data_IF_899157370102
#
_entry.id   IF_899157370102
#
_cell.length_a   1.000
_cell.length_b   1.000
_cell.length_c   1.000
_cell.angle_alpha   90.00
_cell.angle_beta   90.00
_cell.angle_gamma   90.00
#
_symmetry.space_group_name_H-M   'P 1'
#
loop_
_entity.id
_entity.type
_entity.pdbx_description
1 polymer ?
#
# COMPACT_ATOMS: atom_id res chain seq x y z
N UNK A 1 13.70 0.85 -66.15
CA UNK A 1 13.72 1.99 -66.02
C UNK A 1 12.53 2.29 -65.46
N UNK A 2 13.13 2.97 -64.13
CA UNK A 2 12.06 4.35 -62.99
C UNK A 2 11.21 3.70 -62.51
N UNK A 3 11.08 3.21 -61.31
CA UNK A 3 10.30 4.15 -60.27
C UNK A 3 9.23 3.83 -59.90
N UNK A 4 8.80 3.53 -58.73
CA UNK A 4 8.99 4.47 -57.44
C UNK A 4 8.50 3.58 -56.33
N UNK A 5 8.95 3.42 -55.23
CA UNK A 5 8.39 2.99 -53.90
C UNK A 5 8.20 3.92 -53.47
N UNK A 6 6.55 4.08 -52.70
CA UNK A 6 6.24 5.28 -51.92
C UNK A 6 5.64 4.56 -50.36
N UNK A 7 6.25 5.14 -49.31
CA UNK A 7 5.01 6.07 -48.14
C UNK A 7 5.39 5.31 -47.22
N UNK A 8 5.92 4.65 -45.90
CA UNK A 8 6.31 5.55 -45.03
C UNK A 8 4.67 5.35 -44.00
N UNK A 9 5.53 4.91 -43.00
CA UNK A 9 4.77 5.65 -41.44
C UNK A 9 3.27 4.31 -41.24
N UNK A 10 4.03 3.67 -39.93
CA UNK A 10 3.01 3.18 -38.45
C UNK A 10 4.36 2.01 -38.40
N UNK A 11 5.29 2.54 -37.59
CA UNK A 11 5.67 1.35 -36.57
C UNK A 11 6.12 2.46 -35.18
N UNK A 12 5.04 3.11 -34.64
CA UNK A 12 5.25 3.37 -33.38
C UNK A 12 4.93 1.91 -32.73
N UNK A 13 5.83 0.95 -31.94
CA UNK A 13 5.90 0.51 -31.67
C UNK A 13 5.82 1.15 -30.44
N UNK A 14 4.63 1.14 -29.34
CA UNK A 14 4.03 1.26 -27.99
C UNK A 14 4.73 0.20 -26.83
N UNK A 15 6.40 0.51 -26.65
CA UNK A 15 6.82 0.12 -25.86
C UNK A 15 6.49 0.35 -24.61
N UNK A 16 6.72 -0.80 -23.75
CA UNK A 16 6.53 -0.45 -22.53
C UNK A 16 5.29 0.32 -21.74
N UNK A 17 4.66 -0.78 -21.16
CA UNK A 17 4.11 -0.40 -19.46
C UNK A 17 5.02 0.02 -18.78
N UNK A 18 5.38 1.03 -18.06
CA UNK A 18 6.28 1.14 -16.29
C UNK A 18 6.68 2.31 -16.49
N UNK A 19 6.29 2.70 -15.19
CA UNK A 19 6.74 4.26 -14.41
C UNK A 19 7.34 5.44 -15.57
N UNK A 20 6.54 6.68 -15.40
CA UNK A 20 7.32 8.02 -15.84
C UNK A 20 8.35 8.22 -14.53
N UNK A 21 9.86 8.08 -14.96
CA UNK A 21 10.49 7.76 -14.21
C UNK A 21 12.02 8.70 -14.78
N UNK A 22 12.89 9.42 -14.50
CA UNK A 22 14.43 9.83 -14.85
C UNK A 22 14.88 8.93 -14.39
N UNK A 23 15.78 8.39 -15.21
CA UNK A 23 16.84 7.51 -15.16
C UNK A 23 18.05 7.70 -13.77
N UNK A 24 18.00 7.18 -12.55
CA UNK A 24 18.60 7.20 -11.06
C UNK A 24 20.05 7.45 -11.41
N UNK A 25 20.63 6.87 -12.58
CA UNK A 25 22.42 7.26 -12.83
C UNK A 25 22.88 8.41 -13.40
N UNK A 26 21.62 9.36 -13.92
CA UNK A 26 21.35 10.48 -13.94
C UNK A 26 21.24 11.69 -13.23
N UNK A 27 21.41 12.89 -12.85
CA UNK A 27 21.04 13.76 -12.31
C UNK A 27 20.57 15.03 -13.17
N UNK A 28 19.55 14.91 -13.98
CA UNK A 28 19.11 15.37 -14.60
C UNK A 28 19.33 16.93 -14.20
N UNK A 29 19.03 17.40 -13.13
CA UNK A 29 18.56 18.53 -12.36
C UNK A 29 19.97 19.45 -12.56
N UNK A 30 21.30 18.62 -12.92
CA UNK A 30 22.84 19.42 -12.78
C UNK A 30 22.89 19.96 -14.69
N UNK A 31 22.06 19.77 -15.58
CA UNK A 31 21.77 20.28 -16.71
C UNK A 31 20.64 21.04 -17.12
N UNK A 32 21.46 22.19 -17.85
CA UNK A 32 20.77 23.15 -18.03
C UNK A 32 19.37 23.03 -18.92
N UNK A 33 18.56 22.90 -18.45
CA UNK A 33 16.57 22.27 -19.04
C UNK A 33 16.70 23.26 -20.18
N UNK A 34 16.95 24.19 -20.46
CA UNK A 34 16.66 24.81 -21.29
C UNK A 34 17.32 24.12 -23.03
N UNK A 35 18.22 23.70 -22.37
CA UNK A 35 19.32 22.90 -23.48
C UNK A 35 18.90 21.27 -23.77
N UNK A 36 18.96 20.76 -22.59
CA UNK A 36 18.32 19.02 -22.55
C UNK A 36 17.05 18.43 -22.71
N UNK A 37 16.18 19.72 -22.67
CA UNK A 37 14.62 19.69 -23.00
C UNK A 37 14.04 20.36 -23.64
N UNK A 38 15.05 21.30 -25.12
CA UNK A 38 14.44 21.33 -26.42
C UNK A 38 14.25 20.66 -26.88
N UNK A 39 12.72 20.12 -27.74
CA UNK A 39 12.19 19.46 -28.61
C UNK A 39 13.12 19.09 -30.06
N UNK A 40 13.87 20.26 -30.09
CA UNK A 40 13.81 20.53 -31.41
C UNK A 40 15.92 20.33 -31.44
N UNK A 41 16.03 20.41 -30.12
CA UNK A 41 17.66 20.29 -29.55
C UNK A 41 18.27 19.14 -29.95
N UNK A 42 19.91 18.94 -29.78
CA UNK A 42 20.76 18.14 -30.53
C UNK A 42 20.61 16.82 -29.13
N UNK A 43 20.09 17.30 -27.59
CA UNK A 43 19.87 16.64 -26.70
C UNK A 43 18.98 16.16 -26.30
N UNK A 44 17.90 16.26 -27.19
CA UNK A 44 16.27 15.56 -27.28
C UNK A 44 16.32 14.20 -27.28
N UNK A 45 17.03 13.40 -28.14
CA UNK A 45 16.66 11.89 -27.70
C UNK A 45 17.49 10.94 -26.74
N UNK A 46 18.38 12.39 -25.97
CA UNK A 46 19.44 11.62 -24.73
C UNK A 46 18.47 11.86 -23.81
N UNK A 47 17.47 13.28 -23.23
CA UNK A 47 16.80 13.67 -22.36
C UNK A 47 15.64 12.49 -22.61
N UNK A 48 15.15 12.56 -23.67
CA UNK A 48 14.24 11.44 -23.66
C UNK A 48 14.31 9.97 -23.54
N UNK A 49 15.48 9.78 -22.79
CA UNK A 49 15.95 7.93 -22.38
C UNK A 49 16.33 8.62 -20.53
N UNK A 50 16.89 9.45 -20.33
CA UNK A 50 17.64 9.70 -18.89
C UNK A 50 16.71 10.42 -18.22
N UNK A 51 15.95 11.74 -18.95
CA UNK A 51 14.94 12.84 -18.16
C UNK A 51 14.23 13.33 -18.40
N UNK A 52 13.06 11.98 -18.36
CA UNK A 52 11.65 12.38 -19.22
C UNK A 52 10.92 12.75 -18.76
N UNK A 53 11.03 12.59 -17.16
CA UNK A 53 10.12 12.94 -15.89
C UNK A 53 10.39 14.75 -16.10
N UNK A 54 11.79 14.99 -15.75
CA UNK A 54 12.69 16.45 -15.67
C UNK A 54 11.89 17.69 -16.86
N UNK A 55 11.95 16.93 -18.27
CA UNK A 55 11.91 17.19 -19.06
C UNK A 55 10.00 17.10 -19.42
N UNK A 56 9.47 16.77 -18.59
CA UNK A 56 7.71 17.03 -19.15
C UNK A 56 7.75 16.31 -20.37
N UNK A 57 8.56 15.21 -20.72
CA UNK A 57 8.11 14.35 -21.79
C UNK A 57 7.37 13.26 -21.37
N UNK A 58 7.20 12.56 -20.17
CA UNK A 58 6.14 12.32 -19.39
C UNK A 58 5.42 12.72 -18.38
N UNK A 59 4.24 12.33 -17.51
CA UNK A 59 4.04 12.82 -16.94
C UNK A 59 3.79 11.20 -15.85
N UNK A 60 4.36 11.74 -14.40
CA UNK A 60 3.97 10.21 -13.87
C UNK A 60 2.48 10.35 -13.73
N UNK A 61 1.97 8.89 -14.06
CA UNK A 61 -0.03 8.97 -13.74
C UNK A 61 -0.48 9.19 -12.73
N UNK A 62 -0.47 10.32 -12.49
CA UNK A 62 -1.02 10.78 -10.92
C UNK A 62 -2.52 9.62 -10.62
N UNK A 63 -1.47 8.44 -10.06
CA UNK A 63 -2.60 7.78 -9.33
C UNK A 63 -2.02 7.26 -8.07
N UNK A 64 -2.98 6.69 -6.81
CA UNK A 64 -2.40 5.85 -5.80
C UNK A 64 -1.42 5.13 -6.18
N UNK A 65 -0.28 5.09 -5.16
CA UNK A 65 0.85 4.03 -4.92
C UNK A 65 0.43 2.85 -4.90
N UNK A 66 0.54 1.72 -5.79
CA UNK A 66 -0.25 0.23 -5.88
C UNK A 66 -0.07 -0.84 -3.99
N UNK A 67 1.33 -0.18 -3.57
CA UNK A 67 1.76 -1.26 -2.17
C UNK A 67 1.04 -0.19 -1.34
N UNK A 68 0.42 1.12 -1.35
CA UNK A 68 -0.18 1.41 -0.38
C UNK A 68 -1.67 2.05 -0.78
N UNK A 69 -2.38 1.20 0.11
CA UNK A 69 -3.96 1.53 0.01
C UNK A 69 -4.36 2.36 0.68
N UNK A 70 -4.62 3.59 -0.23
CA UNK A 70 -4.86 5.22 0.50
C UNK A 70 -6.35 5.22 1.23
N UNK A 71 -7.21 4.13 0.82
CA UNK A 71 -8.73 3.84 1.42
C UNK A 71 -8.67 3.63 2.84
N UNK A 72 -7.08 3.27 3.22
CA UNK A 72 -7.38 2.47 4.18
C UNK A 72 -7.35 3.50 5.67
N UNK A 73 -7.04 4.52 5.35
CA UNK A 73 -6.76 6.15 6.04
C UNK A 73 -7.89 7.05 6.50
N UNK A 74 -7.95 7.19 7.01
CA UNK A 74 -8.93 8.64 7.18
C UNK A 74 -8.51 9.96 6.28
N UNK A 75 -9.81 10.31 5.10
CA UNK A 75 -8.97 11.32 4.39
C UNK A 75 -8.85 12.73 4.93
N UNK A 76 -9.65 12.99 5.94
CA UNK A 76 -9.88 14.07 6.62
C UNK A 76 -8.51 14.27 7.90
N UNK A 77 -7.42 13.60 8.17
CA UNK A 77 -6.52 13.05 8.84
C UNK A 77 -5.24 12.79 7.73
N UNK A 78 -5.38 12.20 6.52
CA UNK A 78 -4.47 12.14 5.63
C UNK A 78 -4.01 13.00 4.78
N UNK A 79 -5.49 13.70 4.07
CA UNK A 79 -5.04 15.02 2.70
C UNK A 79 -5.43 16.08 3.97
N UNK A 80 -5.03 16.47 5.06
CA UNK A 80 -5.21 18.05 5.68
C UNK A 80 -4.09 18.41 5.09
N UNK A 81 -3.84 19.59 4.71
CA UNK A 81 -2.67 20.35 4.11
C UNK A 81 -1.57 20.72 5.37
N UNK A 82 -2.75 20.80 6.74
CA UNK A 82 -1.53 21.14 7.90
C UNK A 82 -1.18 20.27 8.47
N UNK A 83 -1.66 18.99 8.10
CA UNK A 83 -1.37 17.74 8.80
C UNK A 83 -0.24 17.09 8.62
N UNK A 84 0.64 16.76 9.40
CA UNK A 84 1.82 15.54 9.37
C UNK A 84 2.27 14.74 8.08
N UNK A 85 1.03 14.13 7.83
CA UNK A 85 0.92 12.83 6.80
C UNK A 85 0.99 13.69 5.28
N UNK A 86 0.27 15.30 5.29
CA UNK A 86 -0.02 15.51 4.40
C UNK A 86 1.14 15.34 2.72
N UNK A 87 2.57 15.41 3.01
CA UNK A 87 3.46 15.42 2.00
C UNK A 87 4.16 14.05 1.39
N UNK A 88 3.75 12.72 2.71
CA UNK A 88 3.72 11.23 2.23
C UNK A 88 2.36 11.45 1.75
N UNK A 89 1.65 11.87 1.84
CA UNK A 89 0.02 11.66 1.55
C UNK A 89 -0.01 12.11 -0.39
N UNK A 90 0.39 12.96 0.20
CA UNK A 90 0.64 13.96 -1.55
C UNK A 90 1.60 12.71 -2.76
N UNK A 91 2.34 12.01 -2.23
CA UNK A 91 3.22 10.98 -3.04
C UNK A 91 2.79 9.65 -3.45
N UNK A 92 2.00 9.72 -1.97
CA UNK A 92 1.68 7.86 -2.40
C UNK A 92 0.39 7.48 -2.42
N UNK A 93 -0.81 8.21 -2.05
CA UNK A 93 -1.71 8.85 -2.18
C UNK A 93 -2.58 10.37 -2.97
N UNK A 94 -2.28 10.51 -3.75
CA UNK A 94 -2.18 11.91 -4.46
C UNK A 94 -3.78 11.41 -5.33
N UNK A 95 -4.14 10.40 -5.83
CA UNK A 95 -5.29 10.22 -6.20
C UNK A 95 -6.28 10.21 -5.30
N UNK A 96 -6.26 9.60 -4.30
CA UNK A 96 -7.16 8.98 -3.41
C UNK A 96 -7.65 10.95 -2.46
N UNK A 97 -6.53 11.88 -1.78
CA UNK A 97 -6.76 12.72 -1.57
C UNK A 97 -6.79 14.16 -2.31
N UNK A 98 -7.25 13.85 -3.82
CA UNK A 98 -8.05 14.88 -4.86
C UNK A 98 -6.91 15.72 -5.53
N UNK A 99 -5.82 15.20 -5.69
CA UNK A 99 -4.30 16.00 -5.74
C UNK A 99 -3.99 15.83 -7.50
N UNK A 100 -4.62 14.74 -8.11
CA UNK A 100 -4.55 14.52 -9.36
C UNK A 100 -5.97 15.80 -10.36
N UNK A 101 -5.28 16.30 -10.95
CA UNK A 101 -5.69 16.65 -12.69
C UNK A 101 -6.90 15.96 -13.06
N UNK A 102 -7.94 16.10 -13.19
CA UNK A 102 -9.35 14.46 -13.44
C UNK A 102 -9.22 14.80 -15.01
N UNK A 103 -8.01 13.73 -15.90
CA UNK A 103 -8.79 13.49 -16.96
C UNK A 103 -9.60 12.01 -17.08
N UNK A 104 -10.56 12.03 -17.18
CA UNK A 104 -11.70 11.19 -17.80
C UNK A 104 -10.72 9.99 -18.68
N UNK A 105 -10.04 9.38 -17.86
CA UNK A 105 -10.21 7.93 -18.85
C UNK A 105 -10.47 6.64 -18.18
N UNK A 106 -11.87 5.91 -18.82
CA UNK A 106 -12.60 4.93 -18.63
C UNK A 106 -11.92 3.72 -18.78
N UNK A 107 -11.58 3.21 -17.88
CA UNK A 107 -11.15 1.48 -17.94
C UNK A 107 -12.01 0.07 -17.27
N UNK A 108 -12.01 -0.54 -18.43
CA UNK A 108 -13.14 -1.76 -18.01
C UNK A 108 -12.02 -2.66 -16.91
N UNK A 109 -12.81 -3.39 -16.75
CA UNK A 109 -12.25 -4.39 -15.65
C UNK A 109 -12.27 -6.04 -15.98
N UNK A 110 -11.73 -6.29 -15.57
CA UNK A 110 -11.70 -8.41 -16.26
C UNK A 110 -11.22 -9.00 -15.13
N UNK A 111 -11.49 -10.11 -15.00
CA UNK A 111 -12.33 -10.71 -13.78
C UNK A 111 -11.11 -12.24 -13.94
N UNK A 112 -11.17 -12.53 -12.17
CA UNK A 112 -10.40 -13.78 -11.51
C UNK A 112 -9.62 -14.87 -12.24
N UNK A 113 -8.66 -14.94 -11.40
CA UNK A 113 -8.11 -16.47 -11.57
C UNK A 113 -8.12 -17.33 -10.25
N UNK A 114 -8.20 -18.05 -10.26
CA UNK A 114 -8.23 -19.01 -8.90
C UNK A 114 -7.22 -20.31 -8.90
N UNK A 115 -6.31 -20.62 -8.07
CA UNK A 115 -5.71 -21.42 -8.30
C UNK A 115 -5.06 -22.65 -6.48
N UNK A 116 -5.71 -23.64 -6.82
CA UNK A 116 -5.71 -24.36 -5.56
C UNK A 116 -3.85 -25.06 -5.31
N UNK A 117 -3.19 -24.94 -4.65
CA UNK A 117 -2.01 -25.60 -4.17
C UNK A 117 -1.53 -25.00 -3.03
N UNK A 118 -0.85 -26.16 -2.36
CA UNK A 118 -0.70 -27.09 -0.97
C UNK A 118 -1.24 -26.27 0.20
N UNK A 119 -1.23 -27.45 1.50
CA UNK A 119 -1.45 -27.08 2.40
C UNK A 119 0.00 -26.45 3.27
N UNK A 120 -0.35 -25.00 3.45
CA UNK A 120 -0.10 -23.93 3.57
C UNK A 120 -0.22 -23.65 4.80
N UNK A 121 0.97 -23.84 6.04
CA UNK A 121 0.90 -23.47 7.46
C UNK A 121 0.01 -22.37 7.93
N UNK A 122 -0.96 -22.77 8.76
CA UNK A 122 -2.02 -21.95 9.09
C UNK A 122 -1.09 -20.48 9.80
N UNK A 123 -0.55 -19.20 9.05
CA UNK A 123 -0.33 -18.25 9.49
C UNK A 123 -0.61 -16.85 9.09
N UNK A 124 -0.44 -16.13 9.63
CA UNK A 124 -0.26 -14.95 8.96
C UNK A 124 0.98 -14.07 8.14
N UNK A 125 1.28 -13.16 7.86
CA UNK A 125 2.18 -12.25 7.54
C UNK A 125 2.43 -11.09 7.34
N UNK A 126 1.69 -10.90 9.02
CA UNK A 126 1.48 -9.23 9.36
C UNK A 126 0.77 -9.22 10.54
N UNK A 127 0.87 -8.10 10.85
CA UNK A 127 -0.18 -8.61 12.15
C UNK A 127 -1.55 -7.90 11.96
N UNK A 128 -2.16 -8.39 11.34
CA UNK A 128 -4.01 -8.71 11.12
C UNK A 128 -4.77 -7.74 12.05
N UNK A 129 -4.50 -7.68 13.16
CA UNK A 129 -5.22 -6.96 14.58
C UNK A 129 -5.35 -5.50 14.52
N UNK A 130 -4.38 -4.99 13.60
CA UNK A 130 -4.72 -3.14 13.12
C UNK A 130 -5.65 -3.06 12.26
N UNK A 131 -5.93 -4.02 11.38
CA UNK A 131 -7.12 -3.70 10.52
C UNK A 131 -8.58 -4.33 10.54
N UNK A 132 -9.71 -3.54 10.29
CA UNK A 132 -11.31 -3.98 10.79
C UNK A 132 -11.76 -5.65 9.83
N UNK A 133 -11.74 -6.46 11.38
CA UNK A 133 -11.71 -7.54 10.56
C UNK A 133 -13.24 -7.99 10.23
N UNK A 134 -14.18 -7.06 10.15
CA UNK A 134 -15.47 -7.26 9.71
C UNK A 134 -15.59 -6.98 8.51
N UNK A 135 -13.85 -5.88 7.69
CA UNK A 135 -14.38 -5.36 6.96
C UNK A 135 -13.17 -6.30 6.00
N UNK A 136 -11.91 -6.87 6.15
CA UNK A 136 -11.01 -7.55 5.79
C UNK A 136 -11.37 -8.87 5.76
N UNK A 137 -12.09 -9.59 6.56
CA UNK A 137 -12.22 -11.17 6.16
C UNK A 137 -13.98 -11.44 5.97
N UNK A 138 -14.74 -10.21 5.70
CA UNK A 138 -16.17 -11.11 4.86
C UNK A 138 -15.54 -11.27 3.62
N UNK A 139 -16.29 -12.33 3.28
CA UNK A 139 -16.29 -12.52 1.77
C UNK A 139 -16.90 -11.70 0.73
N UNK A 140 -17.92 -10.91 0.88
CA UNK A 140 -18.33 -10.06 0.20
C UNK A 140 -17.83 -8.52 0.11
N UNK A 141 -16.79 -8.86 1.13
CA UNK A 141 -15.80 -7.44 0.91
C UNK A 141 -14.69 -7.50 -0.16
N UNK A 142 -14.19 -6.60 -0.82
CA UNK A 142 -12.89 -6.48 -1.94
C UNK A 142 -11.92 -7.28 -1.16
N UNK A 143 -11.96 -6.69 0.01
CA UNK A 143 -10.51 -7.10 0.97
C UNK A 143 -10.42 -8.77 1.17
N UNK A 144 -11.52 -9.69 0.58
CA UNK A 144 -11.76 -10.56 0.68
C UNK A 144 -10.06 -11.59 0.30
N UNK A 145 -10.00 -11.43 -0.74
CA UNK A 145 -8.71 -12.30 -1.51
C UNK A 145 -7.50 -11.91 -1.15
N UNK A 146 -7.06 -10.60 0.01
CA UNK A 146 -5.91 -9.87 0.47
C UNK A 146 -6.13 -10.42 1.26
N UNK A 147 -7.17 -10.77 2.38
CA UNK A 147 -7.02 -11.56 3.69
C UNK A 147 -6.85 -13.21 3.45
N UNK A 148 -7.32 -13.89 2.86
CA UNK A 148 -6.70 -15.16 2.12
C UNK A 148 -5.23 -15.38 2.39
N UNK A 149 -4.96 -14.53 1.96
CA UNK A 149 -3.13 -14.53 1.63
C UNK A 149 -2.23 -13.81 2.49
N UNK A 150 -2.95 -13.05 3.63
CA UNK A 150 -2.33 -12.21 4.24
C UNK A 150 -2.47 -12.44 6.08
N UNK A 151 -4.16 -12.80 6.36
CA UNK A 151 -4.31 -12.87 7.75
C UNK A 151 -5.26 -14.34 7.37
N UNK A 152 -5.02 -15.26 7.07
CA UNK A 152 -5.75 -16.30 6.96
C UNK A 152 -5.93 -17.09 8.03
N UNK A 153 -5.17 -17.15 9.50
CA UNK A 153 -5.49 -17.66 10.39
C UNK A 153 -6.22 -16.19 11.28
N UNK A 154 -5.85 -14.89 11.19
CA UNK A 154 -6.91 -13.62 12.17
C UNK A 154 -8.62 -13.80 11.51
N UNK A 155 -8.59 -14.55 10.14
CA UNK A 155 -9.94 -14.20 9.26
C UNK A 155 -10.64 -15.91 10.09
N UNK A 156 -9.58 -16.45 10.46
CA UNK A 156 -10.38 -17.91 10.44
C UNK A 156 -10.93 -18.93 9.30
N UNK A 157 -10.11 -18.46 8.18
CA UNK A 157 -10.13 -18.69 6.99
C UNK A 157 -9.28 -20.59 7.33
N UNK A 158 -8.07 -20.38 7.99
CA UNK A 158 -7.83 -21.89 8.25
C UNK A 158 -7.73 -22.01 10.13
N UNK A 159 -7.25 -23.23 10.17
CA UNK A 159 -7.01 -23.56 12.02
C UNK A 159 -5.47 -23.75 12.05
N UNK A 160 -5.36 -22.24 12.86
CA UNK A 160 -4.10 -21.66 13.32
C UNK A 160 -3.98 -22.98 14.75
N UNK A 161 -2.76 -23.14 15.49
CA UNK A 161 -2.55 -23.48 16.63
C UNK A 161 -3.09 -22.48 17.86
N UNK A 162 -3.48 -22.67 18.63
CA UNK A 162 -3.88 -22.04 20.17
C UNK A 162 -3.26 -22.79 20.99
N UNK A 163 -2.99 -21.78 21.93
CA UNK A 163 -2.33 -22.38 23.25
C UNK A 163 -3.48 -21.51 24.40
N UNK A 164 -3.40 -22.29 25.50
CA UNK A 164 -3.93 -21.89 26.86
C UNK A 164 -3.28 -20.87 27.22
N UNK A 165 -3.62 -19.39 27.72
CA UNK A 165 -2.94 -18.61 28.58
C UNK A 165 -3.37 -18.14 29.42
N UNK A 166 -2.89 -17.76 31.08
CA UNK A 166 -3.44 -17.21 31.71
C UNK A 166 -3.62 -15.78 31.95
N UNK A 167 -4.64 -14.85 32.52
CA UNK A 167 -5.02 -13.99 32.38
C UNK A 167 -4.12 -13.15 33.27
N UNK A 168 -3.01 -12.50 32.98
CA UNK A 168 -2.05 -11.79 33.65
C UNK A 168 -1.57 -10.35 32.87
N UNK A 169 -1.20 -9.74 33.05
CA UNK A 169 -0.65 -8.41 33.02
C UNK A 169 0.88 -8.38 32.74
N UNK A 170 1.60 -8.15 31.36
CA UNK A 170 2.66 -8.59 31.03
C UNK A 170 3.62 -7.32 31.91
N UNK A 171 3.38 -6.30 32.35
CA UNK A 171 4.07 -5.33 32.56
C UNK A 171 3.04 -5.65 34.19
N UNK A 172 4.12 -4.80 35.06
CA UNK A 172 3.84 -4.65 36.46
C UNK A 172 3.07 -3.60 36.93
N UNK A 173 3.12 -2.39 35.75
CA UNK A 173 3.24 -1.10 36.42
C UNK A 173 2.04 -0.62 35.61
N UNK A 174 1.03 -1.47 35.24
CA UNK A 174 -0.78 -0.88 34.58
C UNK A 174 -1.47 -0.08 34.96
N UNK A 175 -0.98 0.19 36.52
CA UNK A 175 -1.78 1.21 37.36
C UNK A 175 -1.15 2.40 37.24
N UNK A 176 0.37 2.67 36.84
CA UNK A 176 0.88 3.55 36.38
C UNK A 176 0.61 4.46 34.99
N UNK A 177 -0.20 4.29 34.53
CA UNK A 177 -0.30 4.75 33.12
C UNK A 177 -1.90 6.03 33.30
N UNK A 178 -1.70 6.50 32.42
CA UNK A 178 -3.02 6.90 32.65
C UNK A 178 -4.62 6.15 32.61
N UNK A 179 -5.69 6.46 32.80
CA UNK A 179 -6.78 5.80 33.14
C UNK A 179 -7.51 5.86 31.31
N UNK A 180 -7.38 6.63 30.60
CA UNK A 180 -7.40 6.45 29.15
C UNK A 180 -7.08 5.31 28.61
N UNK A 181 -5.83 4.63 29.13
CA UNK A 181 -4.88 3.93 28.59
C UNK A 181 -6.66 2.25 28.34
N UNK A 182 -6.99 1.96 29.28
CA UNK A 182 -8.38 1.26 29.15
C UNK A 182 -9.41 1.36 28.26
N UNK A 183 -9.50 2.52 27.83
CA UNK A 183 -10.51 2.92 26.76
C UNK A 183 -10.47 3.64 25.39
N UNK A 184 -9.34 4.06 25.27
CA UNK A 184 -8.69 4.75 24.11
C UNK A 184 -8.36 3.97 22.69
N UNK A 185 -9.21 3.52 21.93
CA UNK A 185 -9.26 2.66 20.64
C UNK A 185 -7.43 2.61 20.10
N UNK A 186 -6.39 3.66 20.34
CA UNK A 186 -5.11 3.84 20.31
C UNK A 186 -4.36 2.91 20.61
N UNK A 187 -4.71 2.80 22.19
CA UNK A 187 -4.00 1.54 23.16
C UNK A 187 -4.73 0.58 23.24
N UNK A 188 -5.26 -0.02 22.04
CA UNK A 188 -5.80 -0.99 21.92
C UNK A 188 -5.28 -2.43 21.90
N UNK A 189 -4.15 -2.65 20.73
CA UNK A 189 -2.82 -3.59 20.71
C UNK A 189 -2.53 -3.93 21.82
N UNK A 190 -1.61 -2.30 22.30
CA UNK A 190 -0.95 -2.14 23.41
C UNK A 190 -1.23 -2.63 25.03
N UNK A 191 -2.92 -2.60 25.03
CA UNK A 191 -3.13 -2.94 26.69
C UNK A 191 -3.46 -4.38 26.38
N UNK A 192 -3.66 -5.05 25.47
CA UNK A 192 -4.35 -6.36 24.88
C UNK A 192 -2.77 -7.13 25.33
N UNK A 193 -1.71 -6.86 24.88
CA UNK A 193 -0.82 -7.40 24.74
C UNK A 193 0.30 -7.15 26.29
N UNK A 194 -0.18 -6.20 27.31
CA UNK A 194 0.43 -5.69 27.70
C UNK A 194 -0.28 -5.29 29.53
N UNK A 195 -1.12 -4.97 29.72
CA UNK A 195 -2.37 -4.47 30.41
C UNK A 195 -3.66 -5.08 30.46
N UNK A 196 -3.78 -6.28 29.74
CA UNK A 196 -5.32 -7.08 29.64
C UNK A 196 -5.97 -7.37 31.42
N UNK A 197 -5.25 -7.65 32.11
CA UNK A 197 -5.78 -8.29 33.12
C UNK A 197 -5.92 -6.98 33.41
N UNK A 198 -5.50 -5.80 34.28
CA UNK A 198 -6.06 -4.72 34.64
C UNK A 198 -7.21 -3.76 33.95
N UNK A 199 -6.66 -4.20 32.10
CA UNK A 199 -7.83 -3.10 31.82
C UNK A 199 -8.92 -4.21 31.70
N UNK A 200 -9.08 -5.23 32.39
CA UNK A 200 -10.70 -6.07 32.55
C UNK A 200 -10.35 -6.79 30.85
N UNK A 201 -9.47 -6.79 29.96
CA UNK A 201 -10.23 -7.35 28.66
C UNK A 201 -10.04 -9.42 28.93
N UNK A 202 -9.43 -9.66 29.66
CA UNK A 202 -8.83 -10.94 30.15
C UNK A 202 -10.03 -11.20 31.39
N UNK A 203 -10.24 -13.02 32.02
CA UNK A 203 -10.61 -13.46 33.13
C UNK A 203 -10.27 -14.92 32.95
N UNK A 204 -9.40 -15.26 33.90
CA UNK A 204 -8.81 -16.52 34.39
C UNK A 204 -7.38 -16.95 33.13
N UNK A 205 -7.97 -17.98 32.60
CA UNK A 205 -7.65 -17.90 31.02
C UNK A 205 -8.01 -17.82 30.03
N UNK A 206 -7.15 -17.70 28.94
CA UNK A 206 -7.77 -17.17 27.62
C UNK A 206 -7.15 -18.33 26.24
N UNK A 207 -8.19 -18.76 25.47
CA UNK A 207 -7.57 -19.38 24.27
C UNK A 207 -7.09 -18.44 24.04
N UNK A 208 -5.44 -18.13 23.17
CA UNK A 208 -5.04 -17.40 22.00
C UNK A 208 -4.95 -18.13 21.15
N UNK A 209 -4.37 -17.70 19.75
CA UNK A 209 -3.96 -17.92 18.82
C UNK A 209 -2.54 -17.56 19.12
N UNK A 210 -1.63 -18.49 19.11
CA UNK A 210 0.08 -18.37 19.21
C UNK A 210 0.26 -17.33 18.11
N UNK A 211 0.60 -15.82 18.47
CA UNK A 211 0.92 -15.37 17.28
C UNK A 211 2.31 -15.03 17.45
N UNK A 212 3.33 -16.21 18.10
CA UNK A 212 4.60 -16.49 17.50
C UNK A 212 4.73 -17.48 16.60
N UNK A 213 4.15 -18.22 16.37
CA UNK A 213 3.69 -19.06 15.20
C UNK A 213 3.22 -18.30 13.83
N UNK A 214 2.57 -17.09 13.97
CA UNK A 214 1.83 -16.59 13.31
C UNK A 214 2.31 -15.59 12.22
N UNK A 215 3.76 -14.69 12.66
CA UNK A 215 4.17 -13.31 12.57
C UNK A 215 5.12 -13.85 12.01
N UNK A 216 5.76 -13.91 10.23
CA UNK A 216 7.64 -13.98 9.89
C UNK A 216 7.82 -13.46 9.03
#
# INVERSE_FOLDING_TARGET
MTSTTQSTLSQLQTIGTTSCQDNPSVNCSLYNSAVICDLQGTHYVWARKNCRLHCGLCHKVCRDDPDVNCNLFNPTALCSPDGGYHEWASIKCPAFCGLCPHETHTFLSTTKISSTEPLKACKDRLDCRVYNSTLICSKTSIYYPWSQLHCPSFCGFCHAPTRIVPCRDRLTNCDEYSSDLCINPLYRLWREENCRKYCGVCTGFDVETDYSSVLG
#
